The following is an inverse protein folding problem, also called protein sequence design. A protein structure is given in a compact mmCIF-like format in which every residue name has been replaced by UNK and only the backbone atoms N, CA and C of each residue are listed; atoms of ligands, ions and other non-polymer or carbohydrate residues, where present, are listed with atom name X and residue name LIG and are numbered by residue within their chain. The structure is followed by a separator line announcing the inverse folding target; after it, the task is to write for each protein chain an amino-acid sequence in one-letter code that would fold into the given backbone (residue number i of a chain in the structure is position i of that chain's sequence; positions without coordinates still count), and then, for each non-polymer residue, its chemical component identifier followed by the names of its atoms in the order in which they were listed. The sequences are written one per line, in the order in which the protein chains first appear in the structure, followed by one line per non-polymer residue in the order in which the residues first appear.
data_IF_264065390283
#
_entry.id   IF_264065390283
#
_cell.length_a   1.000
_cell.length_b   1.000
_cell.length_c   1.000
_cell.angle_alpha   90.00
_cell.angle_beta   90.00
_cell.angle_gamma   90.00
#
_symmetry.space_group_name_H-M   'P 1'
#
loop_
_entity.id
_entity.type
_entity.pdbx_description
1 polymer ?
#
# COMPACT_ATOMS: atom_id res chain seq x y z
N UNK A 1 -43.18 6.78 -8.73
CA UNK A 1 -42.96 6.61 -10.32
C UNK A 1 -41.76 7.68 -10.35
N UNK A 2 -40.28 7.33 -10.24
CA UNK A 2 -39.22 7.88 -10.53
C UNK A 2 -39.10 8.06 -12.10
N UNK A 3 -39.49 9.09 -12.10
CA UNK A 3 -39.04 9.75 -13.54
C UNK A 3 -37.43 9.81 -14.66
N UNK A 4 -37.40 8.48 -15.36
CA UNK A 4 -36.39 8.24 -15.91
C UNK A 4 -35.26 10.09 -16.12
N UNK A 5 -34.84 10.88 -15.18
CA UNK A 5 -34.22 11.76 -15.94
C UNK A 5 -32.40 11.14 -16.22
N UNK A 6 -32.05 11.66 -16.88
CA UNK A 6 -30.99 11.41 -18.01
C UNK A 6 -31.15 10.64 -18.90
N UNK A 7 -31.52 10.97 -19.97
CA UNK A 7 -31.57 10.33 -21.40
C UNK A 7 -30.27 10.85 -22.26
N UNK A 8 -29.46 11.81 -21.46
CA UNK A 8 -28.27 12.07 -22.39
C UNK A 8 -27.31 11.17 -22.92
N UNK A 9 -26.35 11.62 -23.80
CA UNK A 9 -25.58 10.18 -24.78
C UNK A 9 -24.50 11.35 -24.71
N UNK A 10 -23.46 10.77 -24.95
CA UNK A 10 -22.17 11.34 -24.97
C UNK A 10 -21.68 10.58 -25.60
N UNK A 11 -20.64 11.03 -26.37
CA UNK A 11 -19.17 10.04 -27.27
C UNK A 11 -18.30 10.25 -26.67
N UNK A 12 -17.28 8.99 -26.13
CA UNK A 12 -16.33 8.92 -25.94
C UNK A 12 -14.87 8.69 -26.43
N UNK A 13 -14.15 9.73 -26.64
CA UNK A 13 -12.87 9.61 -27.26
C UNK A 13 -12.01 9.07 -26.50
N UNK A 14 -10.31 8.80 -26.59
CA UNK A 14 -9.09 8.47 -25.68
C UNK A 14 -8.33 9.71 -25.49
N UNK A 15 -7.48 9.89 -25.19
CA UNK A 15 -6.20 10.80 -24.99
C UNK A 15 -5.66 11.21 -26.21
N UNK A 16 -6.04 10.77 -27.74
CA UNK A 16 -5.39 10.81 -28.46
C UNK A 16 -6.45 11.73 -29.36
N UNK A 17 -7.82 11.70 -29.08
CA UNK A 17 -8.80 12.47 -29.74
C UNK A 17 -9.53 11.42 -30.98
N UNK A 18 -9.34 10.01 -30.54
CA UNK A 18 -9.83 9.45 -31.70
C UNK A 18 -11.25 8.64 -30.86
N UNK A 19 -12.51 8.82 -31.66
CA UNK A 19 -13.10 8.28 -31.07
C UNK A 19 -13.50 6.39 -30.40
N UNK A 20 -13.96 6.14 -29.36
CA UNK A 20 -14.06 5.12 -28.49
C UNK A 20 -15.18 4.21 -28.40
N UNK A 21 -16.18 5.31 -28.31
CA UNK A 21 -17.60 4.68 -28.47
C UNK A 21 -18.61 5.83 -28.39
N UNK A 22 -19.38 5.81 -29.50
CA UNK A 22 -20.72 6.77 -29.53
C UNK A 22 -21.62 6.46 -28.43
N UNK A 23 -22.59 7.78 -28.20
CA UNK A 23 -24.13 7.37 -27.82
C UNK A 23 -23.99 6.73 -26.38
N UNK A 24 -22.84 6.79 -25.47
CA UNK A 24 -23.02 5.94 -24.13
C UNK A 24 -23.99 6.99 -23.36
N UNK A 25 -24.70 5.98 -22.75
CA UNK A 25 -25.76 7.01 -21.36
C UNK A 25 -24.83 7.41 -20.65
N UNK A 26 -25.04 8.99 -20.35
CA UNK A 26 -24.03 9.53 -19.33
C UNK A 26 -23.88 8.50 -17.75
N UNK A 27 -25.13 7.56 -17.63
CA UNK A 27 -25.63 6.63 -16.21
C UNK A 27 -24.15 5.74 -16.62
N UNK A 28 -23.93 6.04 -17.56
CA UNK A 28 -23.11 4.43 -17.55
C UNK A 28 -21.43 4.91 -17.25
N UNK A 29 -21.18 6.27 -16.80
CA UNK A 29 -20.07 6.81 -16.32
C UNK A 29 -19.89 7.28 -14.85
N UNK A 30 -21.23 6.77 -14.18
CA UNK A 30 -20.82 7.47 -12.94
C UNK A 30 -20.64 6.30 -12.01
N UNK A 31 -19.49 6.50 -10.95
CA UNK A 31 -19.03 5.65 -10.17
C UNK A 31 -19.82 4.86 -9.62
N UNK A 32 -21.12 4.51 -9.63
CA UNK A 32 -21.96 3.88 -9.29
C UNK A 32 -22.50 2.84 -9.85
N UNK A 33 -22.40 3.14 -11.66
CA UNK A 33 -22.54 1.82 -12.28
C UNK A 33 -21.79 1.47 -13.23
N UNK A 34 -20.27 2.04 -13.17
CA UNK A 34 -18.78 2.15 -14.14
C UNK A 34 -18.10 1.17 -13.35
N UNK A 35 -18.04 -0.19 -13.86
CA UNK A 35 -16.87 -1.39 -13.73
C UNK A 35 -15.64 -0.75 -13.22
N UNK A 36 -15.09 0.03 -14.38
CA UNK A 36 -13.85 0.39 -14.87
C UNK A 36 -13.80 1.27 -13.10
N UNK A 37 -14.28 2.38 -12.87
CA UNK A 37 -14.31 3.24 -12.15
C UNK A 37 -14.24 2.69 -10.52
N UNK A 38 -15.38 1.48 -10.22
CA UNK A 38 -15.17 0.42 -9.28
C UNK A 38 -13.96 -0.09 -9.06
N UNK A 39 -13.79 -0.81 -9.99
CA UNK A 39 -12.20 -1.57 -9.72
C UNK A 39 -10.89 -0.28 -9.83
N UNK A 40 -11.23 0.98 -10.24
CA UNK A 40 -10.10 2.26 -9.82
C UNK A 40 -10.02 2.35 -8.12
N UNK A 41 -11.24 2.43 -8.06
CA UNK A 41 -10.98 2.91 -6.37
C UNK A 41 -10.85 1.59 -5.42
N UNK A 42 -11.18 0.65 -5.99
CA UNK A 42 -10.92 -0.58 -5.13
C UNK A 42 -9.37 -0.86 -4.97
N UNK A 43 -8.63 -0.76 -5.94
CA UNK A 43 -7.60 -1.03 -6.45
C UNK A 43 -6.43 0.44 -5.57
N UNK A 44 -6.85 1.07 -5.56
CA UNK A 44 -6.50 2.71 -4.90
C UNK A 44 -6.58 2.58 -3.36
N UNK A 45 -7.37 1.42 -2.59
CA UNK A 45 -7.66 1.59 -1.58
C UNK A 45 -6.83 0.65 -0.86
N UNK A 46 -6.48 -0.71 -1.91
CA UNK A 46 -6.00 -2.16 -1.32
C UNK A 46 -4.66 -1.80 -1.68
N UNK A 47 -4.07 -0.50 -2.28
CA UNK A 47 -2.55 -1.08 -2.79
C UNK A 47 -1.63 -0.10 -1.79
N UNK A 48 -0.69 -0.07 -1.20
CA UNK A 48 0.53 0.43 -0.58
C UNK A 48 1.76 0.03 -1.35
N UNK A 49 2.98 0.86 -0.99
CA UNK A 49 4.09 0.77 -1.50
C UNK A 49 5.56 0.79 0.15
N UNK A 50 5.97 -0.13 -0.24
CA UNK A 50 7.43 -0.47 0.85
C UNK A 50 8.50 0.23 0.00
N UNK A 51 9.76 1.08 0.62
CA UNK A 51 11.01 1.74 -0.32
C UNK A 51 11.57 0.77 0.67
N UNK A 52 12.20 -0.45 -0.17
CA UNK A 52 12.79 -1.34 0.38
C UNK A 52 14.49 -0.69 0.99
N UNK A 53 14.90 0.38 0.02
CA UNK A 53 15.95 1.15 -0.05
C UNK A 53 16.00 1.62 1.27
N UNK A 54 15.01 2.22 1.62
CA UNK A 54 14.86 3.82 2.78
C UNK A 54 14.75 2.25 4.27
N UNK A 55 14.16 1.43 3.88
CA UNK A 55 14.38 0.22 5.13
C UNK A 55 15.77 -0.04 5.48
N UNK A 56 16.63 -0.28 3.94
CA UNK A 56 17.64 -0.84 3.98
C UNK A 56 18.94 -0.03 4.70
N UNK A 57 18.65 1.69 4.37
CA UNK A 57 18.99 2.64 4.93
C UNK A 57 18.75 2.37 6.02
N UNK A 58 17.98 2.74 6.84
CA UNK A 58 17.34 3.00 8.47
C UNK A 58 17.98 1.72 9.21
N UNK A 59 18.06 1.12 8.86
CA UNK A 59 18.20 -0.39 9.59
C UNK A 59 19.79 -0.32 9.70
N UNK A 60 20.64 -0.14 8.28
CA UNK A 60 22.07 0.26 8.39
C UNK A 60 22.59 1.47 9.47
N UNK A 61 21.86 2.60 9.57
CA UNK A 61 22.20 3.29 9.92
C UNK A 61 21.95 4.04 11.69
N UNK A 62 20.65 3.05 11.69
CA UNK A 62 19.73 3.23 12.90
C UNK A 62 18.88 4.79 12.57
N UNK A 63 19.02 4.79 11.40
CA UNK A 63 18.26 6.70 11.18
C UNK A 63 16.72 5.98 11.22
N UNK A 64 16.16 5.59 12.09
CA UNK A 64 15.04 5.32 13.06
C UNK A 64 13.84 6.36 13.25
N UNK A 65 12.81 6.83 13.02
CA UNK A 65 11.40 7.66 13.20
C UNK A 65 11.43 8.99 12.49
N UNK A 66 12.37 8.91 11.35
CA UNK A 66 12.49 10.02 10.42
C UNK A 66 13.08 10.82 10.51
N UNK A 67 12.88 11.98 10.25
CA UNK A 67 13.90 13.45 10.24
C UNK A 67 14.64 13.77 11.83
N UNK A 68 15.66 13.52 11.25
CA UNK A 68 17.12 13.80 13.02
C UNK A 68 16.94 12.74 14.15
N UNK A 69 16.44 12.16 13.64
CA UNK A 69 15.91 10.97 14.59
C UNK A 69 17.46 9.48 13.83
N UNK A 70 18.04 9.71 15.16
CA UNK A 70 18.88 8.44 15.20
C UNK A 70 18.86 7.49 16.62
N UNK A 71 19.27 5.97 16.32
CA UNK A 71 19.03 5.09 17.27
C UNK A 71 20.18 4.25 17.04
N UNK A 72 21.69 4.52 17.09
CA UNK A 72 23.04 3.74 16.82
C UNK A 72 22.64 2.29 17.15
N UNK A 73 22.10 2.24 18.81
CA UNK A 73 21.99 0.71 19.31
C UNK A 73 21.29 -0.13 18.18
N UNK A 74 20.43 0.41 17.67
CA UNK A 74 19.69 -0.40 17.03
C UNK A 74 20.09 -0.59 15.42
N UNK A 75 21.44 0.29 15.17
CA UNK A 75 21.91 -0.67 13.67
C UNK A 75 22.39 -2.02 13.51
N UNK A 76 21.58 -2.72 12.50
CA UNK A 76 22.07 -3.98 11.89
C UNK A 76 22.90 -3.92 10.53
N UNK A 77 24.26 -3.41 11.00
CA UNK A 77 25.50 -3.51 9.87
C UNK A 77 25.30 -4.31 8.78
N UNK A 78 25.68 -4.03 7.85
CA UNK A 78 25.14 -5.01 6.30
C UNK A 78 24.29 -5.68 6.38
N UNK A 79 23.14 -5.87 6.96
CA UNK A 79 21.57 -5.57 6.47
C UNK A 79 21.48 -5.58 4.79
N UNK A 80 21.39 -6.58 3.90
CA UNK A 80 20.98 -5.97 2.71
C UNK A 80 19.59 -6.69 1.74
N UNK A 81 18.61 -5.81 2.52
CA UNK A 81 17.44 -5.91 1.83
C UNK A 81 16.58 -5.79 0.95
N UNK A 82 17.67 -4.86 -0.14
CA UNK A 82 17.47 -4.77 -1.73
C UNK A 82 17.95 -5.79 -2.70
N UNK A 83 19.09 -6.05 -1.97
CA UNK A 83 19.51 -7.99 -2.65
C UNK A 83 18.91 -8.84 -2.29
N UNK A 84 18.22 -9.47 -1.22
CA UNK A 84 17.11 -10.55 -1.17
C UNK A 84 15.54 -9.89 -1.28
N UNK A 85 15.73 -8.67 -2.16
CA UNK A 85 13.80 -8.36 -2.25
C UNK A 85 12.95 -9.54 -3.04
N UNK A 86 13.52 -10.54 -3.50
CA UNK A 86 12.56 -11.19 -4.37
C UNK A 86 12.05 -12.11 -3.16
N UNK A 87 13.04 -12.71 -2.21
CA UNK A 87 13.11 -13.35 -1.19
C UNK A 87 11.36 -12.45 -0.08
N UNK A 88 12.04 -11.70 0.11
CA UNK A 88 10.80 -10.48 1.19
C UNK A 88 9.36 -10.94 0.53
N UNK A 89 9.78 -9.82 -1.20
CA UNK A 89 8.41 -10.30 -2.02
C UNK A 89 7.17 -11.67 -1.36
N UNK A 90 8.28 -12.80 -1.85
CA UNK A 90 7.69 -14.52 -2.03
C UNK A 90 7.07 -14.29 -0.05
N UNK A 91 8.00 -13.72 0.64
CA UNK A 91 7.23 -14.22 2.36
C UNK A 91 6.18 -13.15 2.16
N UNK A 92 6.22 -12.12 2.05
CA UNK A 92 5.10 -10.85 2.18
C UNK A 92 3.80 -11.38 1.66
N UNK A 93 4.09 -12.20 0.13
CA UNK A 93 2.59 -12.61 -0.39
C UNK A 93 2.26 -13.82 0.19
N UNK A 94 2.91 -14.89 0.88
CA UNK A 94 2.14 -15.63 1.74
C UNK A 94 1.94 -14.91 2.93
N UNK A 95 2.28 -14.22 3.46
CA UNK A 95 1.92 -13.51 4.77
C UNK A 95 0.30 -12.56 4.63
N UNK A 96 0.40 -12.30 3.66
CA UNK A 96 -0.83 -11.40 3.02
C UNK A 96 -1.94 -12.17 2.36
N UNK A 97 -1.52 -12.79 1.65
CA UNK A 97 -2.30 -14.13 1.15
C UNK A 97 -3.29 -14.37 1.99
N UNK A 98 -4.53 -15.05 1.89
CA UNK A 98 -5.67 -15.66 2.96
C UNK A 98 -6.59 -16.90 2.25
N UNK A 99 -6.20 -16.75 1.12
CA UNK A 99 -6.74 -18.59 -0.06
C UNK A 99 -5.56 -18.47 -1.57
N UNK A 100 -5.62 -19.65 -1.77
CA UNK A 100 -4.45 -19.76 -2.96
C UNK A 100 -4.83 -18.99 -4.48
N UNK A 101 -6.39 -18.25 -4.42
CA UNK A 101 -6.82 -18.05 -5.64
C UNK A 101 -7.29 -16.50 -5.40
N UNK A 102 -6.92 -15.70 -3.86
CA UNK A 102 -7.46 -15.01 -4.03
C UNK A 102 -6.34 -13.62 -4.84
N UNK A 103 -7.24 -12.38 -5.03
CA UNK A 103 -6.44 -11.38 -5.75
C UNK A 103 -5.17 -10.81 -4.91
N UNK A 104 -4.76 -10.94 -3.78
CA UNK A 104 -3.24 -10.69 -3.84
C UNK A 104 -2.38 -10.34 -4.54
N UNK A 105 -1.80 -9.46 -4.77
CA UNK A 105 -0.91 -8.91 -5.49
C UNK A 105 0.49 -8.58 -5.30
N UNK A 106 1.66 -9.13 -5.06
CA UNK A 106 3.08 -7.89 -4.84
C UNK A 106 3.98 -8.47 -5.65
N UNK A 107 4.44 -7.40 -6.10
CA UNK A 107 5.35 -6.94 -7.25
C UNK A 107 6.68 -6.08 -6.73
N UNK A 108 7.54 -6.22 -7.17
CA UNK A 108 8.82 -5.63 -7.33
C UNK A 108 9.34 -4.52 -8.44
N UNK A 109 9.62 -3.63 -8.03
CA UNK A 109 9.59 -2.36 -9.31
C UNK A 109 10.81 -1.39 -8.89
N UNK A 110 11.65 -0.65 -9.64
CA UNK A 110 12.96 0.38 -9.60
C UNK A 110 13.91 -0.90 -9.12
N UNK A 111 14.42 -2.08 -9.47
CA UNK A 111 15.23 -3.36 -9.23
C UNK A 111 15.17 -3.50 -7.80
N UNK A 112 13.90 -3.99 -7.74
CA UNK A 112 13.89 -4.23 -5.95
C UNK A 112 13.97 -3.48 -4.93
N UNK A 113 13.96 -1.86 -4.99
CA UNK A 113 14.06 -1.12 -4.45
C UNK A 113 12.41 -0.74 -3.50
N UNK A 114 11.64 -1.50 -4.28
CA UNK A 114 10.28 -0.89 -3.78
C UNK A 114 9.48 -1.88 -3.73
N UNK A 115 8.18 -1.91 -3.28
CA UNK A 115 7.27 -3.59 -3.20
C UNK A 115 6.39 -2.90 -2.69
N UNK A 116 5.64 -3.09 -3.85
CA UNK A 116 3.84 -2.41 -4.01
C UNK A 116 3.36 -3.65 -3.83
N UNK A 117 2.16 -4.06 -2.64
CA UNK A 117 1.53 -4.85 -1.92
C UNK A 117 0.32 -4.75 -2.42
N UNK A 118 -0.81 -5.04 -2.88
CA UNK A 118 -2.34 -4.98 -3.33
C UNK A 118 -2.74 -6.33 -2.18
N UNK A 119 -3.21 -6.01 -1.20
CA UNK A 119 -3.91 -6.86 -0.39
C UNK A 119 -4.94 -7.60 -0.96
N UNK A 120 -5.93 -8.64 -0.36
CA UNK A 120 -6.84 -9.68 -0.87
C UNK A 120 -8.28 -8.79 -0.71
N UNK A 121 -9.53 -9.13 -1.30
CA UNK A 121 -10.12 -7.84 -1.37
C UNK A 121 -10.88 -8.24 0.11
N UNK A 122 -11.18 -9.78 0.62
CA UNK A 122 -12.10 -9.99 1.94
C UNK A 122 -10.99 -8.92 3.38
N UNK A 123 -10.00 -8.85 2.66
CA UNK A 123 -9.74 -7.73 4.58
C UNK A 123 -9.82 -6.77 3.77
N UNK A 124 -10.04 -6.10 3.04
CA UNK A 124 -10.46 -4.62 2.77
C UNK A 124 -12.41 -4.51 3.31
N UNK A 125 -13.28 -6.21 2.32
CA UNK A 125 -14.65 -5.91 2.90
C UNK A 125 -14.79 -6.07 4.19
N UNK A 126 -13.98 -6.37 4.88
CA UNK A 126 -14.48 -6.81 6.58
C UNK A 126 -13.64 -5.96 7.47
N UNK A 127 -13.12 -4.74 6.68
CA UNK A 127 -12.16 -3.73 7.04
C UNK A 127 -13.50 -2.28 7.59
N UNK A 128 -13.53 -1.64 8.33
CA UNK A 128 -13.95 -0.36 8.82
C UNK A 128 -13.65 1.12 7.42
N UNK A 129 -11.76 0.73 7.51
CA UNK A 129 -11.66 1.81 6.49
C UNK A 129 -10.12 1.48 5.90
N UNK A 130 -9.89 1.94 5.24
CA UNK A 130 -8.18 1.52 3.89
C UNK A 130 -7.35 1.44 4.78
N UNK A 131 -6.96 1.87 5.77
CA UNK A 131 -5.53 1.71 6.88
C UNK A 131 -5.16 0.26 6.75
N UNK A 132 -6.17 -0.81 6.76
CA UNK A 132 -5.74 -2.20 6.67
C UNK A 132 -5.10 -2.43 5.95
N UNK A 133 -5.02 -1.83 4.30
CA UNK A 133 -3.76 -2.22 3.57
C UNK A 133 -2.71 -1.80 3.93
N UNK A 134 -2.06 -0.82 4.76
CA UNK A 134 -0.91 -0.03 5.48
C UNK A 134 -0.59 -1.14 6.90
N UNK A 135 -1.47 -1.51 7.10
CA UNK A 135 -1.49 -2.36 8.28
C UNK A 135 -0.46 -3.58 7.90
N UNK A 136 -1.67 -3.93 7.74
CA UNK A 136 -1.32 -5.54 6.43
C UNK A 136 -0.41 -5.76 5.64
N UNK A 137 0.08 -5.07 4.59
CA UNK A 137 0.89 -5.26 4.33
C UNK A 137 2.29 -4.43 4.67
N UNK A 138 2.52 -3.42 5.75
CA UNK A 138 3.54 -3.28 6.69
C UNK A 138 4.07 -4.01 7.43
N UNK A 139 3.27 -5.12 8.22
CA UNK A 139 2.90 -5.99 9.39
C UNK A 139 3.75 -7.25 8.11
N UNK A 140 3.29 -7.32 7.05
CA UNK A 140 3.78 -8.76 6.78
C UNK A 140 5.42 -8.35 6.12
N UNK A 141 5.38 -6.83 5.67
CA UNK A 141 6.96 -6.59 5.48
C UNK A 141 8.03 -6.80 7.34
N UNK A 142 7.44 -6.42 8.27
CA UNK A 142 8.47 -6.65 8.94
C UNK A 142 8.40 -7.97 9.46
N UNK A 143 7.83 -8.84 9.33
CA UNK A 143 7.71 -10.28 9.87
C UNK A 143 8.12 -10.70 8.54
N UNK A 144 8.55 -10.16 7.34
CA UNK A 144 9.36 -11.32 6.50
C UNK A 144 10.99 -10.58 6.54
N UNK A 145 11.37 -9.60 7.14
CA UNK A 145 12.72 -8.80 6.95
C UNK A 145 13.15 -10.05 8.58
N UNK A 146 12.38 -10.06 9.50
CA UNK A 146 12.38 -10.49 10.80
C UNK A 146 12.96 -12.01 10.57
N UNK A 147 12.55 -12.79 9.61
CA UNK A 147 12.58 -14.16 9.25
C UNK A 147 13.49 -14.17 8.05
N UNK A 148 13.93 -13.82 6.64
CA UNK A 148 15.06 -13.90 6.18
C UNK A 148 16.07 -13.28 6.97
N UNK A 149 16.15 -12.10 7.93
CA UNK A 149 17.74 -11.96 8.32
C UNK A 149 17.79 -12.93 9.65
N UNK A 150 17.00 -13.42 10.25
CA UNK A 150 17.03 -14.29 11.33
C UNK A 150 17.16 -13.07 12.43
N UNK A 151 16.50 -11.63 13.03
CA UNK A 151 16.41 -10.38 13.43
C UNK A 151 16.06 -11.28 14.85
N UNK A 152 17.05 -11.20 15.51
CA UNK A 152 16.43 -11.33 17.39
C UNK A 152 15.20 -10.32 17.48
N UNK A 153 14.05 -11.01 18.36
CA UNK A 153 13.21 -10.33 19.28
C UNK A 153 13.20 -8.78 19.80
N UNK A 154 14.26 -8.68 20.31
CA UNK A 154 15.18 -7.69 20.59
C UNK A 154 15.53 -6.36 19.79
N UNK A 155 15.52 -6.81 18.03
CA UNK A 155 15.93 -6.23 17.63
C UNK A 155 14.92 -5.77 16.23
N UNK A 156 13.52 -6.67 16.19
CA UNK A 156 12.77 -6.64 15.62
C UNK A 156 11.87 -5.21 15.72
N UNK A 157 11.99 -4.70 16.35
CA UNK A 157 11.44 -3.59 16.69
C UNK A 157 12.06 -2.62 15.97
N UNK A 158 13.04 -2.46 15.37
CA UNK A 158 13.50 -1.68 14.92
C UNK A 158 13.04 -1.86 13.28
N UNK A 159 12.50 -3.31 12.84
CA UNK A 159 11.69 -3.28 11.67
C UNK A 159 10.58 -2.83 11.72
N UNK A 160 9.71 -2.55 12.68
CA UNK A 160 8.78 -2.16 12.67
C UNK A 160 8.60 -0.29 12.33
N UNK A 161 9.68 0.07 13.35
CA UNK A 161 10.36 1.47 13.27
C UNK A 161 10.80 2.03 11.63
N UNK A 162 11.61 1.34 11.58
CA UNK A 162 12.02 1.45 9.75
C UNK A 162 10.51 1.64 8.43
N UNK A 163 9.69 0.35 8.92
CA UNK A 163 8.71 0.47 8.28
C UNK A 163 7.62 1.72 8.26
N UNK A 164 6.63 1.33 10.02
CA UNK A 164 5.75 2.05 10.48
C UNK A 164 6.37 4.05 10.44
N UNK A 165 7.49 4.12 11.09
CA UNK A 165 8.28 5.36 11.73
C UNK A 165 7.77 5.55 13.27
N UNK A 166 7.39 6.71 13.59
CA UNK A 166 7.01 6.75 14.97
C UNK A 166 5.26 6.35 15.62
N UNK A 167 4.69 5.29 14.55
CA UNK A 167 3.51 5.20 14.97
C UNK A 167 3.65 4.41 15.95
N UNK A 168 3.07 4.59 17.15
CA UNK A 168 1.58 5.29 17.55
C UNK A 168 1.80 6.41 17.83
N UNK A 169 3.24 6.76 18.36
CA UNK A 169 3.39 8.16 19.07
C UNK A 169 3.27 9.41 17.85
N UNK A 170 2.75 9.10 16.96
CA UNK A 170 2.53 9.56 15.82
C UNK A 170 0.84 9.07 15.40
N UNK A 171 -0.12 10.05 15.13
CA UNK A 171 -1.01 9.72 14.47
C UNK A 171 -1.01 9.10 12.88
N UNK A 172 0.25 9.34 12.53
CA UNK A 172 0.37 8.98 11.32
C UNK A 172 1.69 8.10 11.30
N UNK A 173 1.83 7.65 9.66
CA UNK A 173 3.24 6.89 9.68
C UNK A 173 4.57 7.08 9.42
N UNK A 174 4.70 8.71 9.75
CA UNK A 174 5.67 10.04 9.99
C UNK A 174 6.87 8.96 10.34
N UNK A 175 7.54 8.76 9.02
CA UNK A 175 9.14 8.60 9.16
C UNK A 175 9.62 7.55 8.93
N UNK A 176 8.39 6.50 8.60
CA UNK A 176 8.15 4.78 8.30
C UNK A 176 8.46 5.32 6.10
N UNK A 177 8.73 3.59 6.03
CA UNK A 177 9.18 3.59 4.37
C UNK A 177 8.12 3.28 4.03
N UNK A 178 6.57 3.36 4.32
CA UNK A 178 5.01 2.94 4.07
C UNK A 178 4.57 3.62 3.37
N UNK A 179 4.05 4.23 2.26
CA UNK A 179 3.59 4.70 1.66
C UNK A 179 2.44 4.34 0.75
N UNK A 180 0.85 5.34 0.89
CA UNK A 180 -0.59 4.61 0.21
C UNK A 180 -0.94 5.78 -0.73
N UNK A 181 -1.82 5.62 -1.86
CA UNK A 181 -2.46 6.69 -2.36
C UNK A 181 -3.12 7.39 -1.72
N UNK A 182 -3.55 6.56 -0.34
CA UNK A 182 -4.60 7.62 0.58
C UNK A 182 -3.91 7.36 1.75
N UNK A 183 -4.34 8.89 2.41
CA UNK A 183 -3.41 9.46 3.88
C UNK A 183 -3.99 7.78 4.82
N UNK A 184 -3.86 8.43 6.44
CA UNK A 184 -4.23 7.81 6.90
C UNK A 184 -5.89 8.55 7.44
N UNK A 185 -7.04 7.83 8.13
CA UNK A 185 -8.29 8.72 8.14
C UNK A 185 -8.58 9.45 8.88
N UNK A 186 -7.51 9.76 10.03
CA UNK A 186 -7.20 11.02 11.10
C UNK A 186 -6.57 11.58 10.48
N UNK A 187 -6.51 12.20 9.35
CA UNK A 187 -5.69 13.27 8.82
C UNK A 187 -6.77 13.94 7.87
N UNK A 188 -8.40 13.10 7.27
CA UNK A 188 -9.59 13.59 6.66
C UNK A 188 -9.38 15.42 7.28
N UNK A 189 -9.84 16.28 6.78
CA UNK A 189 -10.12 17.70 6.54
C UNK A 189 -11.43 17.84 6.71
N UNK A 190 -12.15 16.79 6.59
CA UNK A 190 -14.09 16.37 6.77
C UNK A 190 -14.20 15.10 6.52
N UNK A 191 -15.58 15.17 7.40
CA UNK A 191 -16.24 13.64 6.33
C UNK A 191 -16.12 12.82 5.07
N UNK A 192 -15.46 11.81 4.61
CA UNK A 192 -15.76 11.99 3.40
C UNK A 192 -15.38 12.02 1.94
N UNK A 193 -14.03 12.88 2.79
CA UNK A 193 -12.63 13.23 2.18
C UNK A 193 -11.68 12.13 1.84
#
# INVERSE_FOLDING_TARGET
MLVNKNLDNVDIYNDCGKLVAEKVPVKGLSPLYNQAIAKMLYEIRRTVVINLEKVEKSLRTGELGGEFCKMPHYAIPNIAVVERSEKIKERVESFVRTRRDDDTRVELFDKGKRLLIQVPKNAVDVSADFAVAALLGGSATVQALVDEFDISPLNAQACSTAIFGRYPSTIDLKGGAISSPLGVPLRLEHLGY
#
